data_IF_681263977605
#
_entry.id   IF_681263977605
#
_cell.length_a   1.000
_cell.length_b   1.000
_cell.length_c   1.000
_cell.angle_alpha   90.00
_cell.angle_beta   90.00
_cell.angle_gamma   90.00
#
_symmetry.space_group_name_H-M   'P 1'
#
loop_
_entity.id
_entity.type
_entity.pdbx_description
1 polymer ?
#
# COMPACT_ATOMS: atom_id res chain seq x y z
N UNK A 1 -43.19 16.07 7.93
CA UNK A 1 -41.35 16.32 8.62
C UNK A 1 -41.03 17.21 7.82
N UNK A 2 -40.55 18.41 8.87
CA UNK A 2 -40.19 19.73 8.04
C UNK A 2 -38.87 19.68 7.06
N UNK A 3 -39.58 20.91 6.59
CA UNK A 3 -37.91 21.07 5.00
C UNK A 3 -36.45 21.32 5.63
N UNK A 4 -36.59 21.79 6.65
CA UNK A 4 -35.14 21.65 7.38
C UNK A 4 -34.69 20.44 7.70
N UNK A 5 -35.28 19.65 7.67
CA UNK A 5 -34.50 17.87 8.11
C UNK A 5 -33.78 17.49 6.84
N UNK A 6 -35.00 17.72 5.58
CA UNK A 6 -34.02 17.43 4.01
C UNK A 6 -32.89 18.43 3.98
N UNK A 7 -32.98 19.71 4.44
CA UNK A 7 -31.99 20.56 4.30
C UNK A 7 -30.82 20.08 5.22
N UNK A 8 -30.62 19.65 6.42
CA UNK A 8 -29.99 19.03 6.92
C UNK A 8 -29.56 17.78 6.13
N UNK A 9 -30.14 16.87 5.86
CA UNK A 9 -30.05 15.23 5.11
C UNK A 9 -28.70 15.80 3.83
N UNK A 10 -29.04 16.48 3.23
CA UNK A 10 -28.05 17.50 2.20
C UNK A 10 -27.22 17.60 2.35
N UNK A 11 -26.57 18.63 3.40
CA UNK A 11 -25.78 18.89 4.13
C UNK A 11 -24.51 17.91 4.46
N UNK A 12 -25.24 17.11 5.25
CA UNK A 12 -24.75 15.80 5.93
C UNK A 12 -24.02 14.78 4.35
N UNK A 13 -24.95 14.89 3.77
CA UNK A 13 -25.00 13.50 2.43
C UNK A 13 -23.51 14.32 1.63
N UNK A 14 -23.78 15.52 1.35
CA UNK A 14 -22.16 16.78 0.87
C UNK A 14 -21.32 16.23 1.68
N UNK A 15 -20.76 16.16 2.91
CA UNK A 15 -20.18 16.15 3.63
C UNK A 15 -19.22 14.75 3.69
N UNK A 16 -20.30 13.48 3.81
CA UNK A 16 -20.02 12.91 3.72
C UNK A 16 -19.45 12.35 2.41
N UNK A 17 -19.89 12.52 1.30
CA UNK A 17 -19.67 12.47 0.19
C UNK A 17 -17.84 13.16 -0.06
N UNK A 18 -17.52 14.11 0.31
CA UNK A 18 -16.14 14.74 0.79
C UNK A 18 -15.31 14.57 1.52
N UNK A 19 -15.98 14.32 2.89
CA UNK A 19 -15.22 13.19 3.53
C UNK A 19 -14.78 11.38 2.83
N UNK A 20 -15.44 10.64 2.38
CA UNK A 20 -15.49 9.38 1.54
C UNK A 20 -14.49 9.92 0.63
N UNK A 21 -14.15 10.74 -0.32
CA UNK A 21 -13.69 10.89 -1.15
C UNK A 21 -12.10 11.04 -0.22
N UNK A 22 -11.66 12.43 -0.07
CA UNK A 22 -10.80 12.07 1.19
C UNK A 22 -9.87 10.99 1.64
N UNK A 23 -10.57 10.19 2.21
CA UNK A 23 -10.29 8.45 2.77
C UNK A 23 -10.19 7.88 1.79
N UNK A 24 -10.55 7.82 0.20
CA UNK A 24 -9.93 7.18 -0.48
C UNK A 24 -8.95 7.57 -1.49
N UNK A 25 -9.08 8.72 -1.27
CA UNK A 25 -7.26 9.23 -2.21
C UNK A 25 -6.33 8.75 -1.16
N UNK A 26 -6.43 9.11 0.29
CA UNK A 26 -5.68 8.56 1.11
C UNK A 26 -5.09 7.19 0.65
N UNK A 27 -6.45 6.18 0.86
CA UNK A 27 -6.46 4.54 0.37
C UNK A 27 -5.63 3.99 -0.61
N UNK A 28 -5.99 5.00 -1.88
CA UNK A 28 -5.04 4.84 -3.35
C UNK A 28 -3.45 5.08 -3.28
N UNK A 29 -3.54 6.37 -2.08
CA UNK A 29 -1.92 6.34 -1.84
C UNK A 29 -1.28 5.33 -1.31
N UNK A 30 -1.88 5.04 -0.76
CA UNK A 30 -1.43 4.04 0.71
C UNK A 30 -1.37 2.81 -0.13
N UNK A 31 -1.73 2.30 -0.73
CA UNK A 31 -1.91 1.39 -2.05
C UNK A 31 -0.73 1.00 -3.01
N UNK A 32 -0.93 2.70 -3.28
CA UNK A 32 0.34 2.51 -4.61
C UNK A 32 1.95 3.05 -3.28
N UNK A 33 1.77 3.42 -2.50
CA UNK A 33 3.21 2.73 -1.97
C UNK A 33 3.34 1.52 -1.44
N UNK A 34 2.83 0.42 -0.66
CA UNK A 34 2.83 -0.35 -0.65
C UNK A 34 2.81 -1.45 -2.20
N UNK A 35 2.63 -0.84 -3.16
CA UNK A 35 3.02 -1.27 -4.33
C UNK A 35 4.04 -1.55 -4.61
N UNK A 36 4.65 0.10 -4.52
CA UNK A 36 6.19 0.13 -5.12
C UNK A 36 7.05 -0.54 -3.77
N UNK A 37 6.65 -0.26 -3.08
CA UNK A 37 7.28 -0.87 -1.43
C UNK A 37 8.10 -2.44 -1.75
N UNK A 38 6.47 -3.05 -1.89
CA UNK A 38 6.69 -4.79 -2.45
C UNK A 38 7.29 -5.21 -3.69
N UNK A 39 6.88 -4.90 -5.04
CA UNK A 39 7.02 -5.00 -6.24
C UNK A 39 8.25 -4.68 -6.73
N UNK A 40 8.59 -3.81 -6.08
CA UNK A 40 10.61 -2.64 -6.31
C UNK A 40 11.13 -2.94 -4.98
N UNK A 41 11.25 -1.67 -4.51
CA UNK A 41 11.59 -1.43 -3.32
C UNK A 41 12.88 -2.95 -2.75
N UNK A 42 11.86 -3.63 -2.07
CA UNK A 42 11.85 -4.73 -1.28
C UNK A 42 12.72 -6.05 -2.51
N UNK A 43 12.06 -6.12 -3.22
CA UNK A 43 13.10 -6.66 -4.44
C UNK A 43 14.24 -6.74 -5.13
N UNK A 44 14.74 -5.48 -4.92
CA UNK A 44 15.72 -4.43 -5.20
C UNK A 44 16.81 -4.67 -4.24
N UNK A 45 16.34 -4.23 -3.03
CA UNK A 45 17.27 -4.49 -1.55
C UNK A 45 17.87 -5.88 -1.78
N UNK A 46 17.04 -6.73 -1.72
CA UNK A 46 17.34 -8.16 -1.51
C UNK A 46 18.27 -8.56 -2.61
N UNK A 47 18.06 -8.45 -3.52
CA UNK A 47 18.69 -8.33 -5.09
C UNK A 47 20.44 -8.13 -4.72
N UNK A 48 20.44 -6.53 -4.27
CA UNK A 48 22.25 -5.81 -3.98
C UNK A 48 22.49 -6.15 -2.80
N UNK A 49 21.76 -6.69 -1.68
CA UNK A 49 22.27 -7.52 -0.41
C UNK A 49 22.89 -8.74 -1.53
N UNK A 50 22.17 -9.51 -2.29
CA UNK A 50 22.35 -10.93 -2.31
C UNK A 50 24.05 -10.79 -3.40
N UNK A 51 24.48 -9.27 -3.91
CA UNK A 51 25.64 -9.36 -4.63
C UNK A 51 26.44 -8.87 -4.00
N UNK A 52 26.68 -8.50 -3.13
CA UNK A 52 27.74 -7.78 -1.45
C UNK A 52 27.62 -9.20 -0.86
N UNK A 53 27.03 -10.03 -0.83
CA UNK A 53 27.24 -11.35 -0.04
C UNK A 53 27.21 -12.37 -1.28
N UNK A 54 27.35 -12.42 -1.92
CA UNK A 54 28.17 -13.20 -3.14
C UNK A 54 29.77 -12.46 -3.42
N UNK A 55 30.18 -11.42 -3.17
CA UNK A 55 31.66 -10.86 -3.61
C UNK A 55 32.25 -11.14 -2.18
N UNK A 56 31.72 -10.60 -1.00
CA UNK A 56 32.50 -11.15 0.03
C UNK A 56 32.85 -12.82 0.46
N UNK A 57 31.66 -13.64 -0.04
CA UNK A 57 31.87 -15.05 -0.07
C UNK A 57 32.98 -15.45 -0.67
N UNK A 58 32.98 -14.75 -2.26
CA UNK A 58 34.67 -15.06 -2.83
C UNK A 58 35.83 -14.60 -1.79
N UNK A 59 35.65 -14.01 -1.78
CA UNK A 59 36.93 -12.57 -0.98
C UNK A 59 37.43 -13.64 0.37
N UNK A 60 36.64 -13.93 0.72
CA UNK A 60 36.81 -14.75 2.47
C UNK A 60 37.01 -16.18 1.78
N UNK A 61 37.00 -16.80 0.70
CA UNK A 61 37.31 -18.43 -0.04
C UNK A 61 38.30 -18.14 -0.13
N UNK A 62 38.70 -16.73 -1.02
CA UNK A 62 40.17 -16.91 -1.63
C UNK A 62 41.25 -16.26 -0.41
N UNK A 63 41.00 -15.61 0.44
CA UNK A 63 41.43 -15.65 1.96
C UNK A 63 41.74 -16.68 2.24
N UNK A 64 40.93 -18.06 2.52
CA UNK A 64 41.33 -19.25 2.99
C UNK A 64 41.93 -20.00 2.78
N UNK A 65 41.66 -19.82 1.02
CA UNK A 65 42.83 -20.67 0.03
C UNK A 65 44.16 -20.08 -0.05
N UNK A 66 44.42 -18.77 0.43
CA UNK A 66 45.52 -18.30 0.11
C UNK A 66 46.21 -18.25 1.53
N UNK A 67 45.41 -18.70 2.43
CA UNK A 67 46.01 -19.16 4.02
C UNK A 67 46.11 -21.04 4.30
N UNK A 68 45.30 -21.48 3.67
CA UNK A 68 45.73 -22.65 3.81
C UNK A 68 47.24 -23.67 2.56
N UNK A 69 47.45 -22.29 1.85
CA UNK A 69 48.54 -22.77 1.19
C UNK A 69 50.23 -22.02 1.75
N UNK A 70 50.01 -21.34 2.51
CA UNK A 70 50.96 -20.52 3.60
C UNK A 70 51.18 -22.06 4.79
N UNK A 71 50.21 -22.24 4.97
CA UNK A 71 50.83 -23.10 6.34
C UNK A 71 51.41 -24.64 6.13
N UNK A 72 52.23 -24.97 7.03
CA UNK A 72 53.28 -26.03 6.91
C UNK A 72 52.54 -27.46 7.88
N UNK A 73 53.20 -28.26 7.17
CA UNK A 73 52.39 -29.77 7.66
C UNK A 73 52.14 -29.84 9.16
N UNK A 74 53.33 -29.66 9.88
CA UNK A 74 53.22 -29.77 11.23
C UNK A 74 52.33 -28.98 11.89
N UNK A 75 51.94 -27.87 11.48
CA UNK A 75 50.84 -26.72 12.05
C UNK A 75 49.31 -27.11 12.11
N UNK A 76 49.20 -27.22 13.94
CA UNK A 76 47.88 -28.52 14.21
C UNK A 76 46.48 -27.67 13.43
N UNK A 77 46.59 -26.55 13.83
CA UNK A 77 44.89 -25.41 13.70
C UNK A 77 45.16 -24.28 12.57
N UNK A 78 45.29 -24.75 11.36
CA UNK A 78 45.42 -23.51 10.04
C UNK A 78 43.98 -22.55 9.58
N UNK A 79 44.03 -21.29 9.65
CA UNK A 79 43.09 -20.61 8.81
C UNK A 79 41.40 -20.85 10.20
N UNK A 80 41.62 -21.20 11.25
CA UNK A 80 40.50 -21.03 11.91
C UNK A 80 39.17 -19.92 11.72
N UNK A 81 39.61 -18.48 11.81
CA UNK A 81 38.86 -17.59 11.51
C UNK A 81 38.37 -17.15 10.02
N UNK A 82 39.05 -17.56 9.09
CA UNK A 82 39.05 -17.70 7.43
C UNK A 82 38.10 -18.88 7.35
N UNK A 83 38.06 -19.62 8.54
CA UNK A 83 36.59 -20.99 7.73
C UNK A 83 35.59 -20.06 8.76
N UNK A 84 35.69 -19.55 9.68
CA UNK A 84 34.84 -18.38 10.88
C UNK A 84 34.24 -17.60 9.83
N UNK A 85 34.83 -16.95 8.75
CA UNK A 85 34.44 -15.80 7.97
C UNK A 85 33.82 -16.33 6.97
N UNK A 86 33.83 -17.28 5.81
CA UNK A 86 33.27 -18.14 4.62
C UNK A 86 32.14 -18.68 5.25
N UNK A 87 32.04 -19.16 6.59
CA UNK A 87 30.73 -19.73 7.12
C UNK A 87 29.85 -18.46 7.67
N UNK A 88 29.90 -17.50 7.95
CA UNK A 88 29.65 -16.83 8.17
C UNK A 88 29.03 -15.84 6.79
N UNK A 89 29.75 -15.22 6.16
CA UNK A 89 29.70 -15.48 4.50
C UNK A 89 27.95 -15.85 3.80
N UNK A 90 28.51 -17.70 4.13
CA UNK A 90 27.46 -18.35 2.92
C UNK A 90 26.40 -18.54 3.87
N UNK A 91 26.18 -17.95 5.18
CA UNK A 91 24.85 -18.04 5.88
C UNK A 91 24.42 -16.73 5.54
N UNK A 92 25.19 -15.41 5.48
CA UNK A 92 24.71 -14.46 4.94
C UNK A 92 23.70 -14.64 3.17
N UNK A 93 24.33 -15.45 2.26
CA UNK A 93 23.98 -15.56 1.32
C UNK A 93 22.83 -15.95 1.01
N UNK A 94 22.84 -17.18 1.87
CA UNK A 94 21.74 -18.05 2.02
C UNK A 94 20.58 -17.40 2.67
N UNK A 95 20.68 -16.06 3.20
CA UNK A 95 19.54 -15.54 3.78
C UNK A 95 19.14 -14.61 2.66
N UNK A 96 19.73 -13.92 2.10
CA UNK A 96 19.46 -13.06 1.06
C UNK A 96 19.02 -13.84 -0.19
N UNK A 97 19.46 -15.16 -0.58
CA UNK A 97 18.47 -15.87 -1.30
C UNK A 97 17.30 -16.10 -0.94
N UNK A 98 17.00 -17.02 0.45
CA UNK A 98 15.79 -16.78 1.34
C UNK A 98 14.83 -15.46 0.91
N UNK A 99 15.51 -14.62 1.35
CA UNK A 99 14.49 -13.49 1.33
C UNK A 99 14.37 -13.00 0.20
N UNK A 100 15.34 -13.04 -1.07
CA UNK A 100 14.59 -12.22 -2.68
C UNK A 100 13.43 -13.59 -3.04
N UNK A 101 13.80 -14.90 -2.69
CA UNK A 101 12.80 -15.51 -2.99
C UNK A 101 11.67 -15.14 -2.12
N UNK A 102 11.09 -15.21 -0.89
CA UNK A 102 10.06 -14.56 -0.52
C UNK A 102 9.38 -13.23 -0.45
N UNK A 103 10.49 -12.25 -1.28
CA UNK A 103 9.54 -11.15 -1.90
C UNK A 103 9.49 -10.96 -3.42
N UNK A 104 9.94 -11.90 -4.12
CA UNK A 104 9.32 -12.73 -5.17
C UNK A 104 7.60 -12.95 -4.86
N UNK A 105 7.63 -13.88 -4.25
CA UNK A 105 6.34 -14.98 -3.60
C UNK A 105 5.02 -13.35 -2.93
N UNK A 106 5.35 -12.89 -2.28
CA UNK A 106 4.92 -11.67 -1.19
C UNK A 106 4.45 -10.81 -2.33
N UNK A 107 5.17 -10.56 -3.26
CA UNK A 107 4.43 -9.57 -4.90
C UNK A 107 3.61 -10.54 -5.44
N UNK A 108 4.12 -11.56 -5.93
CA UNK A 108 2.65 -12.44 -6.58
C UNK A 108 1.55 -12.46 -5.80
N UNK A 109 1.57 -12.29 -4.50
CA UNK A 109 0.71 -12.57 -3.50
C UNK A 109 -0.06 -11.34 -3.11
N UNK A 110 0.40 -10.50 -3.34
CA UNK A 110 -0.09 -8.61 -3.49
C UNK A 110 -0.78 -8.24 -4.99
N UNK A 111 -0.32 -8.92 -6.10
CA UNK A 111 -0.92 -8.70 -7.29
C UNK A 111 -2.11 -9.25 -7.34
N UNK A 112 -2.44 -10.42 -6.80
CA UNK A 112 -3.35 -11.64 -6.88
C UNK A 112 -4.12 -10.49 -5.73
N UNK A 113 -4.26 -10.33 -4.91
CA UNK A 113 -4.89 -9.79 -3.63
C UNK A 113 -5.54 -7.84 -4.03
N UNK A 114 -4.56 -7.40 -4.73
CA UNK A 114 -5.24 -6.26 -5.72
C UNK A 114 -5.53 -6.33 -6.45
N UNK A 115 -5.66 -7.88 -7.21
CA UNK A 115 -6.91 -8.32 -8.39
C UNK A 115 -8.10 -8.19 -8.33
N UNK A 116 -7.95 -8.79 -7.04
CA UNK A 116 -9.53 -8.96 -6.32
C UNK A 116 -10.51 -8.04 -5.64
N UNK A 117 -9.31 -7.51 -5.32
CA UNK A 117 -9.93 -5.92 -4.72
C UNK A 117 -10.11 -4.62 -5.93
N UNK A 118 -9.37 -4.56 -7.03
CA UNK A 118 -10.11 -3.76 -7.48
C UNK A 118 -11.38 -3.42 -8.14
N UNK A 119 -11.88 -4.56 -8.26
CA UNK A 119 -13.55 -4.16 -8.70
C UNK A 119 -14.12 -3.33 -7.41
N UNK A 120 -14.10 -3.97 -6.12
CA UNK A 120 -14.49 -3.09 -4.92
C UNK A 120 -13.88 -1.60 -4.84
N UNK A 121 -13.12 -1.71 -4.93
CA UNK A 121 -12.57 0.03 -5.01
C UNK A 121 -13.00 0.70 -6.33
N UNK A 122 -13.13 0.38 -7.01
CA UNK A 122 -13.42 1.00 -8.60
C UNK A 122 -15.13 1.27 -7.84
N UNK A 123 -15.71 0.36 -7.26
CA UNK A 123 -17.99 0.41 -7.27
C UNK A 123 -17.57 1.53 -5.77
N UNK A 124 -16.82 1.17 -5.21
CA UNK A 124 -16.57 3.15 -4.10
C UNK A 124 -16.34 3.53 -4.17
N UNK A 125 -15.17 3.81 -5.58
CA UNK A 125 -15.32 5.11 -6.12
C UNK A 125 -16.27 5.99 -7.05
N UNK A 126 -16.81 4.86 -7.73
CA UNK A 126 -18.10 5.37 -8.93
C UNK A 126 -19.52 5.37 -7.94
N UNK A 127 -19.55 4.75 -6.64
CA UNK A 127 -20.25 5.75 -5.94
C UNK A 127 -20.34 6.69 -5.39
N UNK A 128 -19.01 7.46 -5.07
CA UNK A 128 -18.95 8.27 -4.11
C UNK A 128 -18.73 9.92 -5.23
N UNK A 129 -18.15 9.57 -6.47
CA UNK A 129 -17.98 10.35 -7.87
C UNK A 129 -19.69 10.22 -8.27
N UNK A 130 -20.48 9.44 -8.69
CA UNK A 130 -21.71 9.24 -8.77
C UNK A 130 -22.72 9.33 -8.37
N UNK A 131 -22.83 8.30 -7.81
CA UNK A 131 -24.18 8.14 -7.12
C UNK A 131 -24.61 8.77 -5.66
N UNK A 132 -23.72 9.06 -4.87
CA UNK A 132 -23.39 10.54 -4.11
C UNK A 132 -23.69 11.76 -4.40
N UNK A 133 -23.09 11.81 -5.74
CA UNK A 133 -23.46 13.09 -6.06
C UNK A 133 -24.84 13.32 -6.93
N UNK A 134 -25.28 12.48 -7.85
CA UNK A 134 -26.47 12.63 -8.32
C UNK A 134 -27.95 12.61 -6.60
N UNK A 135 -28.01 11.37 -5.95
CA UNK A 135 -28.65 11.52 -4.88
C UNK A 135 -28.87 13.33 -3.89
N UNK A 136 -27.32 13.84 -3.82
CA UNK A 136 -27.54 15.04 -3.48
C UNK A 136 -28.49 16.42 -4.28
N UNK A 137 -28.22 16.02 -5.75
CA UNK A 137 -28.78 17.06 -6.49
C UNK A 137 -30.51 16.66 -6.29
N UNK A 138 -30.70 15.76 -6.56
CA UNK A 138 -32.10 14.73 -5.99
C UNK A 138 -32.87 15.39 -5.31
N UNK A 139 -31.96 15.17 -3.92
CA UNK A 139 -32.51 15.95 -2.88
C UNK A 139 -32.32 17.33 -2.54
N UNK A 140 -31.87 17.74 -3.17
CA UNK A 140 -32.23 19.62 -3.24
C UNK A 140 -32.90 20.02 -4.51
N UNK A 141 -33.14 19.45 -5.39
CA UNK A 141 -34.78 19.29 -6.23
C UNK A 141 -35.75 19.03 -5.68
N UNK A 142 -36.14 18.35 -4.69
CA UNK A 142 -37.03 18.02 -4.04
C UNK A 142 -37.21 19.00 -3.07
N UNK A 143 -36.10 19.27 -2.06
CA UNK A 143 -36.16 20.88 -0.79
C UNK A 143 -36.46 21.95 -2.03
N UNK A 144 -36.44 22.22 -2.74
CA UNK A 144 -36.93 23.50 -3.62
C UNK A 144 -38.09 23.24 -4.02
N UNK A 145 -38.71 22.30 -4.46
CA UNK A 145 -39.87 21.85 -5.14
C UNK A 145 -40.82 21.90 -3.37
N UNK A 146 -40.42 21.67 -2.65
CA UNK A 146 -40.90 21.33 -1.20
C UNK A 146 -41.56 22.86 -0.58
N UNK A 147 -40.16 23.56 -0.76
CA UNK A 147 -40.09 25.24 -0.62
C UNK A 147 -41.09 26.00 -1.55
N UNK A 148 -41.00 25.66 -2.61
CA UNK A 148 -42.09 26.38 -3.64
C UNK A 148 -43.25 26.54 -3.27
N UNK A 149 -43.60 24.86 -2.93
CA UNK A 149 -45.29 24.96 -2.28
C UNK A 149 -45.66 24.83 -0.93
N UNK A 150 -44.37 25.42 0.02
CA UNK A 150 -44.87 26.17 0.95
C UNK A 150 -44.70 27.33 0.95
N UNK A 151 -44.90 28.55 0.06
CA UNK A 151 -44.56 29.60 0.14
C UNK A 151 -45.85 29.56 -0.95
N UNK A 152 -45.81 29.10 -1.77
CA UNK A 152 -47.41 29.10 -2.57
C UNK A 152 -48.76 28.75 -1.74
N UNK A 153 -48.25 28.12 -0.85
CA UNK A 153 -49.58 28.07 0.26
C UNK A 153 -49.79 28.76 1.27
N UNK A 154 -49.13 29.71 1.24
CA UNK A 154 -49.14 30.72 2.35
C UNK A 154 -49.07 32.45 1.78
N UNK A 155 -50.00 32.93 0.53
CA UNK A 155 -50.17 33.84 0.10
C UNK A 155 -50.79 34.96 1.40
N UNK A 156 -51.58 34.40 2.57
CA UNK A 156 -52.33 35.60 2.86
C UNK A 156 -51.67 35.84 4.59
N UNK A 157 -50.19 36.11 4.15
CA UNK A 157 -49.68 36.51 5.55
C UNK A 157 -49.09 38.00 6.07
N UNK A 158 -50.01 38.75 5.17
CA UNK A 158 -49.66 40.10 5.61
C UNK A 158 -50.47 41.16 4.94
N UNK A 159 -52.06 41.06 5.33
CA UNK A 159 -52.82 41.99 5.61
C UNK A 159 -53.88 41.92 6.78
N UNK A 160 -52.67 42.71 8.15
CA UNK A 160 -53.69 43.46 9.33
C UNK A 160 -52.42 44.17 9.98
#
# INVERSE_FOLDING_TARGET
>A
MSVQRLQELHAQLVRYREDMNRELDNLKLELQRLDQWIGSSVPQYWMSELRVAKRQLSEFKDALSRCQSYVREDERRPCTEEKKRVEKATRRMRLCEDKLHRAKAAHQAWEQERAKSRTKVHRLESMIESDLLVAAADLQTDIDALGKYTALKNPGGSTT
#
